data_IF_311095906391
#
_entry.id   IF_311095906391
#
_cell.length_a   1.000
_cell.length_b   1.000
_cell.length_c   1.000
_cell.angle_alpha   90.00
_cell.angle_beta   90.00
_cell.angle_gamma   90.00
#
_symmetry.space_group_name_H-M   'P 1'
#
loop_
_entity.id
_entity.type
_entity.pdbx_description
1 polymer ?
#
# COMPACT_ATOMS: atom_id res chain seq x y z
N UNK A 1 14.79 -11.31 4.07
CA UNK A 1 15.38 -10.01 3.79
C UNK A 1 14.63 -9.47 4.92
N UNK A 2 15.75 -8.78 6.10
CA UNK A 2 15.16 -8.29 7.20
C UNK A 2 14.22 -6.57 6.39
N UNK A 3 13.30 -6.61 6.99
CA UNK A 3 12.16 -5.34 6.47
C UNK A 3 13.38 -3.73 6.77
N UNK A 4 13.82 -3.50 7.53
CA UNK A 4 15.10 -2.60 7.29
C UNK A 4 15.56 -2.53 6.09
N UNK A 5 15.64 -3.40 5.52
CA UNK A 5 16.71 -3.40 4.05
C UNK A 5 15.99 -2.65 2.56
N UNK A 6 14.13 -3.34 3.11
CA UNK A 6 13.07 -2.80 2.33
C UNK A 6 13.12 -1.83 1.84
N UNK A 7 12.84 -1.33 3.47
CA UNK A 7 12.81 0.61 3.71
C UNK A 7 13.50 1.28 3.76
N UNK A 8 15.19 0.78 3.64
CA UNK A 8 16.06 1.91 2.97
C UNK A 8 16.31 1.61 1.65
N UNK A 9 16.00 0.41 0.33
CA UNK A 9 15.45 0.42 -0.97
C UNK A 9 14.77 1.63 -1.11
N UNK A 10 13.58 1.86 -0.39
CA UNK A 10 12.48 2.34 -0.90
C UNK A 10 12.18 3.74 -0.25
N UNK A 11 13.57 4.74 0.66
CA UNK A 11 13.26 5.34 1.01
C UNK A 11 13.56 6.42 -0.46
N UNK A 12 14.60 6.64 -1.36
CA UNK A 12 14.66 7.24 -2.09
C UNK A 12 13.74 7.10 -2.71
N UNK A 13 13.26 6.51 -3.55
CA UNK A 13 12.07 6.40 -4.72
C UNK A 13 10.90 7.41 -3.59
N UNK A 14 10.85 6.79 -2.42
CA UNK A 14 9.52 7.39 -1.84
C UNK A 14 9.36 9.05 -1.75
N UNK A 15 10.89 9.73 -1.28
CA UNK A 15 11.13 10.78 -1.24
C UNK A 15 10.58 11.66 -2.60
N UNK A 16 11.28 10.91 -3.41
CA UNK A 16 11.02 12.04 -4.87
C UNK A 16 9.59 11.49 -5.53
N UNK A 17 8.89 10.54 -4.93
CA UNK A 17 7.62 10.73 -5.52
C UNK A 17 6.99 11.53 -5.05
N UNK A 18 7.50 12.01 -3.39
CA UNK A 18 6.59 13.04 -2.62
C UNK A 18 6.89 14.26 -3.15
N UNK A 19 8.14 14.56 -3.11
CA UNK A 19 8.41 16.17 -3.50
C UNK A 19 7.64 16.49 -5.40
N UNK A 20 7.63 14.94 -6.04
CA UNK A 20 6.90 15.36 -7.46
C UNK A 20 5.55 15.53 -7.83
N UNK A 21 5.04 14.77 -6.38
CA UNK A 21 3.47 15.07 -6.14
C UNK A 21 3.18 16.14 -5.76
N UNK A 22 4.13 16.57 -4.97
CA UNK A 22 3.76 17.96 -3.78
C UNK A 22 3.92 19.46 -5.28
N UNK A 23 4.92 19.14 -5.67
CA UNK A 23 4.83 20.27 -7.03
C UNK A 23 4.00 20.04 -8.03
N UNK A 24 3.57 18.82 -8.44
CA UNK A 24 2.73 18.87 -9.64
C UNK A 24 1.36 18.93 -9.06
N UNK A 25 1.29 19.12 -7.93
CA UNK A 25 -0.39 19.41 -7.28
C UNK A 25 -0.05 21.04 -6.90
N UNK A 26 1.30 21.48 -6.62
CA UNK A 26 1.48 23.14 -6.59
C UNK A 26 0.94 23.56 -8.15
N UNK A 27 1.97 23.38 -9.41
CA UNK A 27 1.69 23.38 -10.31
C UNK A 27 0.23 23.36 -10.91
N UNK A 28 -0.30 22.40 -10.65
CA UNK A 28 -1.93 21.83 -11.36
C UNK A 28 -2.94 23.31 -10.44
N UNK A 29 -2.37 23.39 -9.27
CA UNK A 29 -3.67 24.24 -8.47
C UNK A 29 -3.12 25.60 -8.85
N UNK A 30 -1.68 25.95 -9.09
CA UNK A 30 -1.73 27.39 -9.71
C UNK A 30 -2.36 27.92 -11.17
N UNK A 31 -2.22 26.88 -11.86
CA UNK A 31 -2.74 26.73 -13.19
C UNK A 31 -3.87 26.42 -13.12
N UNK A 32 -5.16 26.20 -12.29
CA UNK A 32 -6.34 26.24 -12.22
C UNK A 32 -6.66 27.58 -11.50
N UNK A 33 -5.69 28.38 -10.79
CA UNK A 33 -6.12 29.90 -10.02
C UNK A 33 -6.62 28.97 -8.84
N UNK A 34 -6.94 28.49 -8.42
CA UNK A 34 -6.75 28.04 -6.78
C UNK A 34 -6.63 29.16 -6.01
N UNK A 35 -7.48 29.28 -4.81
CA UNK A 35 -6.82 30.10 -3.82
C UNK A 35 -7.26 29.63 -2.42
N UNK A 36 -6.48 29.56 -1.70
CA UNK A 36 -6.19 29.15 -0.41
C UNK A 36 -7.60 29.55 0.31
N UNK A 37 -8.29 28.17 1.29
CA UNK A 37 -9.15 29.03 2.07
C UNK A 37 -9.30 30.48 3.02
N UNK A 38 -10.44 31.10 3.07
CA UNK A 38 -10.12 31.74 4.32
C UNK A 38 -9.65 31.68 5.51
N UNK A 39 -8.82 32.39 6.48
CA UNK A 39 -7.99 31.93 7.74
C UNK A 39 -9.24 31.38 8.45
N UNK A 40 -10.46 32.40 8.34
CA UNK A 40 -11.53 31.71 9.27
C UNK A 40 -11.85 30.60 9.17
N UNK A 41 -12.05 29.93 7.84
CA UNK A 41 -12.53 28.53 7.78
C UNK A 41 -11.38 27.47 7.75
N UNK A 42 -10.22 27.91 8.36
CA UNK A 42 -8.78 27.01 8.56
C UNK A 42 -9.28 25.98 10.02
N UNK A 43 -9.54 24.87 9.88
CA UNK A 43 -9.41 24.60 11.75
C UNK A 43 -7.38 24.78 12.04
N UNK A 44 -7.56 24.78 13.54
CA UNK A 44 -6.49 25.73 14.17
C UNK A 44 -5.57 24.19 14.19
N UNK A 45 -4.79 24.41 13.52
CA UNK A 45 -3.77 23.09 13.49
C UNK A 45 -3.03 22.15 14.41
N UNK A 46 -2.82 23.20 15.58
CA UNK A 46 -2.38 22.27 16.44
C UNK A 46 -3.88 21.24 17.32
N UNK A 47 -4.77 22.22 17.24
CA UNK A 47 -5.65 21.69 18.25
C UNK A 47 -6.28 20.37 17.08
N UNK A 48 -6.32 20.35 15.89
CA UNK A 48 -6.71 19.10 15.56
C UNK A 48 -5.19 18.38 15.40
N UNK A 49 -4.23 18.55 15.92
CA UNK A 49 -3.14 17.64 15.52
C UNK A 49 -3.04 16.61 16.80
N UNK A 50 -2.98 17.53 17.88
CA UNK A 50 -3.13 16.89 19.40
C UNK A 50 -4.69 15.96 19.14
N UNK A 51 -5.74 16.30 18.63
CA UNK A 51 -6.79 15.03 19.09
C UNK A 51 -6.35 14.35 18.15
N UNK A 52 -5.57 14.16 17.21
CA UNK A 52 -5.50 12.92 16.56
C UNK A 52 -4.17 12.46 16.84
N UNK A 53 -3.29 12.78 17.88
CA UNK A 53 -1.96 11.90 18.52
C UNK A 53 -2.30 10.68 18.89
N UNK A 54 -3.81 10.07 19.29
CA UNK A 54 -4.03 8.79 19.34
C UNK A 54 -3.78 7.90 18.37
N UNK A 55 -3.87 8.16 16.96
CA UNK A 55 -4.11 7.16 16.31
C UNK A 55 -2.35 6.98 15.54
N UNK A 56 -1.93 7.90 16.01
CA UNK A 56 -0.43 7.88 15.96
C UNK A 56 0.45 5.93 16.55
N UNK A 57 -0.44 6.02 18.00
CA UNK A 57 -0.08 4.94 18.80
C UNK A 57 0.53 3.56 17.95
N UNK A 58 -1.29 2.88 17.42
CA UNK A 58 -0.70 1.73 16.84
C UNK A 58 0.21 2.40 15.67
N UNK A 59 0.47 2.37 14.98
CA UNK A 59 1.21 3.44 13.90
C UNK A 59 2.44 2.67 14.19
N UNK A 60 2.70 3.89 15.30
CA UNK A 60 4.39 3.82 15.80
C UNK A 60 4.63 2.41 16.78
N UNK A 61 3.60 2.13 17.31
CA UNK A 61 3.57 0.20 17.71
C UNK A 61 4.15 -0.71 16.53
N UNK A 62 3.15 -0.85 15.62
CA UNK A 62 3.24 -1.50 14.37
C UNK A 62 4.47 -1.71 13.83
N UNK A 63 5.69 0.13 13.46
CA UNK A 63 6.87 -0.06 13.42
C UNK A 63 7.62 -0.40 13.95
N UNK A 64 7.51 0.06 15.30
CA UNK A 64 8.61 -0.68 16.06
C UNK A 64 8.64 -2.34 16.44
N UNK A 65 7.31 -2.75 16.49
CA UNK A 65 7.62 -4.28 16.06
C UNK A 65 8.56 -4.93 14.95
N UNK A 66 7.93 -4.17 13.83
CA UNK A 66 8.32 -4.66 12.65
C UNK A 66 10.18 -4.00 12.40
N UNK A 67 10.48 -2.79 12.89
CA UNK A 67 11.83 -2.65 12.69
C UNK A 67 12.75 -2.73 14.19
N UNK A 68 12.32 -2.85 14.97
CA UNK A 68 13.25 -2.85 16.13
C UNK A 68 13.20 -4.42 16.91
N UNK A 69 11.63 -4.77 16.98
CA UNK A 69 11.75 -6.30 17.46
C UNK A 69 11.80 -7.40 16.33
N UNK A 70 11.95 -6.64 15.01
CA UNK A 70 11.98 -7.54 14.09
C UNK A 70 11.48 -8.55 14.00
N UNK A 71 9.84 -8.64 14.46
CA UNK A 71 9.08 -9.97 14.48
C UNK A 71 8.67 -9.78 12.61
N UNK A 72 7.77 -10.95 12.96
CA UNK A 72 6.85 -11.53 11.20
C UNK A 72 6.11 -10.19 10.79
N UNK A 73 5.63 -9.46 10.10
CA UNK A 73 4.80 -8.58 9.62
C UNK A 73 3.22 -9.08 9.93
N UNK A 74 3.18 -10.28 9.95
CA UNK A 74 1.48 -10.18 10.25
C UNK A 74 1.66 -10.12 11.73
N UNK A 75 2.43 -10.99 12.72
CA UNK A 75 2.54 -10.64 14.10
C UNK A 75 2.18 -8.87 14.81
N UNK A 76 3.40 -8.30 13.95
CA UNK A 76 2.77 -6.93 13.69
C UNK A 76 1.51 -6.37 13.60
N UNK A 77 1.13 -6.95 12.79
CA UNK A 77 -0.02 -6.50 12.56
C UNK A 77 -1.29 -6.85 13.66
N UNK A 78 -1.03 -8.05 14.22
CA UNK A 78 -2.18 -8.31 15.29
C UNK A 78 -2.08 -7.75 16.12
N UNK A 79 -0.78 -7.67 16.98
CA UNK A 79 -0.14 -7.24 18.35
C UNK A 79 -0.98 -5.50 17.26
N UNK A 80 -0.59 -4.82 16.63
CA UNK A 80 -1.41 -3.33 15.83
C UNK A 80 -2.89 -3.50 16.44
N UNK A 81 -3.36 -4.43 15.82
CA UNK A 81 -4.88 -4.60 15.89
C UNK A 81 -5.08 -4.43 17.45
N UNK A 82 -4.66 -5.43 18.52
CA UNK A 82 -4.88 -5.57 19.78
C UNK A 82 -4.64 -4.37 20.66
N UNK A 83 -3.64 -3.57 19.92
CA UNK A 83 -3.00 -2.37 20.39
C UNK A 83 -4.41 -1.18 20.35
N UNK A 84 -4.83 -1.46 19.26
CA UNK A 84 -6.06 -0.46 18.41
C UNK A 84 -7.16 -0.57 19.47
N UNK A 85 -7.55 -2.48 19.71
CA UNK A 85 -8.59 -2.65 20.42
C UNK A 85 -8.93 -1.91 21.90
N UNK A 86 -7.66 -2.22 22.81
CA UNK A 86 -7.34 -1.39 23.67
C UNK A 86 -7.67 -0.29 24.06
N UNK A 87 -7.12 0.43 23.00
CA UNK A 87 -7.00 2.13 22.66
C UNK A 87 -8.46 2.28 22.86
N UNK A 88 -9.40 1.68 22.19
CA UNK A 88 -10.88 2.01 21.63
C UNK A 88 -11.47 1.74 23.30
N UNK A 89 -10.83 0.84 23.81
CA UNK A 89 -11.89 0.62 25.11
C UNK A 89 -11.33 2.14 26.01
N UNK A 90 -10.01 2.14 26.19
CA UNK A 90 -9.63 3.21 27.13
C UNK A 90 -9.92 4.40 26.54
N UNK A 91 -9.78 4.50 25.79
CA UNK A 91 -10.48 6.08 25.51
C UNK A 91 -11.98 6.58 25.79
N UNK A 92 -12.64 5.28 25.38
CA UNK A 92 -14.26 5.66 25.72
C UNK A 92 -14.28 5.71 26.77
N UNK A 93 -13.62 4.77 27.71
CA UNK A 93 -13.49 4.98 29.44
C UNK A 93 -13.08 6.11 29.99
N UNK A 94 -12.23 6.46 29.14
CA UNK A 94 -11.38 8.33 29.68
C UNK A 94 -12.47 9.56 29.18
N UNK A 95 -12.76 8.92 28.33
CA UNK A 95 -14.07 10.00 28.00
C UNK A 95 -15.60 10.11 29.18
N UNK A 96 -15.60 9.03 28.91
CA UNK A 96 -17.13 8.53 29.86
C UNK A 96 -17.10 9.40 31.56
N UNK A 97 -15.13 8.77 31.97
CA UNK A 97 -14.78 9.43 33.28
C UNK A 97 -14.95 10.81 33.32
N UNK A 98 -14.55 11.83 32.33
CA UNK A 98 -14.54 13.09 32.06
C UNK A 98 -15.88 13.63 32.06
N UNK A 99 -16.57 13.16 31.21
CA UNK A 99 -18.01 13.37 30.99
C UNK A 99 -18.97 13.22 32.55
N UNK A 100 -18.27 12.35 33.01
CA UNK A 100 -19.25 12.30 34.25
C UNK A 100 -20.49 11.39 33.55
N UNK A 101 -20.27 9.99 33.08
CA UNK A 101 -21.15 9.45 32.27
C UNK A 101 -21.16 8.38 32.81
N UNK A 102 -21.67 6.96 32.62
CA UNK A 102 -21.92 5.78 33.34
C UNK A 102 -20.69 5.21 32.46
N UNK A 103 -19.68 4.63 33.56
CA UNK A 103 -18.57 3.57 33.24
C UNK A 103 -18.75 2.31 32.23
N UNK A 104 -20.54 1.77 32.82
CA UNK A 104 -21.14 0.79 32.29
C UNK A 104 -21.62 0.59 30.94
N UNK A 105 -21.87 1.70 30.30
CA UNK A 105 -22.62 2.12 28.88
C UNK A 105 -21.41 2.54 28.37
N UNK A 106 -20.18 2.91 28.59
CA UNK A 106 -19.20 3.12 28.08
C UNK A 106 -18.24 2.14 28.02
N UNK A 107 -18.06 1.07 28.50
CA UNK A 107 -17.85 -0.50 27.95
C UNK A 107 -18.48 -1.17 27.10
N UNK A 108 -19.80 -1.25 27.71
CA UNK A 108 -20.94 -1.76 26.28
C UNK A 108 -20.38 -0.77 24.80
N UNK A 109 -20.83 0.60 24.79
CA UNK A 109 -20.11 1.11 23.92
C UNK A 109 -18.93 0.66 22.81
N UNK A 110 -17.54 0.33 23.71
CA UNK A 110 -16.16 -0.19 23.37
C UNK A 110 -16.41 -1.54 22.96
N UNK A 111 -17.38 -2.75 23.39
CA UNK A 111 -17.55 -3.59 22.82
C UNK A 111 -18.55 -3.69 21.35
N UNK A 112 -19.12 -2.74 21.61
CA UNK A 112 -19.89 -2.97 20.27
C UNK A 112 -18.76 -2.42 19.01
N UNK A 113 -18.32 -0.82 19.21
CA UNK A 113 -17.35 -0.58 18.40
C UNK A 113 -16.55 -1.47 17.75
N UNK A 114 -15.98 -2.38 18.67
CA UNK A 114 -15.15 -3.38 18.32
C UNK A 114 -15.35 -4.50 17.48
N UNK A 115 -16.69 -4.78 17.90
CA UNK A 115 -17.72 -5.86 16.99
C UNK A 115 -18.09 -5.50 15.71
N UNK A 116 -18.23 -4.05 15.47
CA UNK A 116 -18.74 -3.23 14.02
C UNK A 116 -17.14 -2.99 13.63
N UNK A 117 -16.30 -2.82 13.62
CA UNK A 117 -14.88 -3.01 13.43
C UNK A 117 -14.51 -4.14 13.19
N UNK A 118 -14.96 -5.36 13.43
CA UNK A 118 -14.19 -6.37 13.21
C UNK A 118 -15.16 -6.66 12.01
N UNK A 119 -16.74 -6.63 12.00
CA UNK A 119 -17.71 -7.10 11.16
C UNK A 119 -17.28 -5.95 9.83
N UNK A 120 -16.49 -4.87 9.81
CA UNK A 120 -16.29 -4.16 9.16
C UNK A 120 -14.93 -4.30 7.95
N UNK A 121 -13.70 -5.30 9.45
CA UNK A 121 -12.44 -5.44 8.56
C UNK A 121 -12.95 -6.88 7.58
N UNK A 122 -13.88 -8.07 8.31
CA UNK A 122 -14.07 -8.91 7.61
C UNK A 122 -14.54 -8.58 6.16
N UNK A 123 -15.56 -7.67 6.35
CA UNK A 123 -16.18 -7.09 4.90
C UNK A 123 -15.24 -6.19 3.71
N UNK A 124 -14.38 -5.71 4.56
CA UNK A 124 -13.48 -4.82 3.80
C UNK A 124 -12.59 -5.77 3.07
N UNK A 125 -12.01 -7.41 3.97
CA UNK A 125 -11.27 -8.55 3.41
C UNK A 125 -11.95 -9.24 2.35
N UNK A 126 -12.97 -9.24 1.99
CA UNK A 126 -13.75 -10.23 1.21
C UNK A 126 -13.63 -9.59 -0.18
N UNK A 127 -13.18 -8.68 -0.49
CA UNK A 127 -12.84 -8.09 -1.83
C UNK A 127 -11.38 -8.78 -2.16
N UNK A 128 -10.09 -8.35 -1.11
CA UNK A 128 -9.31 -9.05 -1.29
C UNK A 128 -9.20 -10.36 -1.16
N UNK A 129 -9.62 -10.92 -0.69
CA UNK A 129 -9.69 -12.04 -0.23
C UNK A 129 -9.91 -13.08 -1.74
N UNK A 130 -11.18 -12.56 -2.53
CA UNK A 130 -11.28 -12.74 -3.91
C UNK A 130 -9.79 -12.74 -4.61
N UNK A 131 -9.39 -11.18 -4.56
CA UNK A 131 -8.70 -11.42 -5.53
C UNK A 131 -7.23 -11.85 -5.38
N UNK A 132 -6.87 -12.08 -4.17
CA UNK A 132 -5.85 -13.27 -3.72
C UNK A 132 -6.21 -14.72 -4.17
N UNK A 133 -6.90 -15.00 -4.22
CA UNK A 133 -7.10 -16.38 -4.64
C UNK A 133 -7.21 -16.61 -5.52
N UNK A 134 -7.78 -15.31 -6.83
CA UNK A 134 -7.61 -15.86 -8.28
C UNK A 134 -5.84 -15.58 -8.43
N UNK A 135 -5.27 -14.46 -7.51
CA UNK A 135 -3.43 -14.55 -8.04
C UNK A 135 -2.99 -15.92 -7.79
N UNK A 136 -3.81 -16.32 -6.64
CA UNK A 136 -2.79 -18.04 -6.18
C UNK A 136 -3.36 -18.89 -7.14
N UNK A 137 -4.11 -19.01 -8.02
CA UNK A 137 -3.81 -19.82 -8.89
C UNK A 137 -3.65 -19.37 -10.37
N UNK A 138 -3.30 -18.24 -11.23
CA UNK A 138 -2.38 -17.72 -11.39
C UNK A 138 -0.97 -18.00 -11.31
N UNK A 139 -0.29 -18.06 -9.57
CA UNK A 139 1.20 -18.38 -9.61
C UNK A 139 0.92 -20.04 -9.29
N UNK A 140 -0.15 -20.76 -9.27
CA UNK A 140 -0.44 -22.02 -9.24
C UNK A 140 0.21 -22.76 -11.15
N UNK A 141 -0.80 -22.08 -11.48
CA UNK A 141 -0.61 -22.31 -13.06
C UNK A 141 1.18 -21.83 -13.51
N UNK A 142 1.82 -20.93 -13.07
CA UNK A 142 3.13 -20.68 -13.49
C UNK A 142 3.76 -21.49 -13.13
N UNK A 143 3.73 -22.11 -11.64
CA UNK A 143 4.97 -22.87 -11.10
C UNK A 143 4.71 -24.52 -11.52
N UNK A 144 3.51 -24.54 -12.71
CA UNK A 144 3.32 -25.89 -13.27
C UNK A 144 3.99 -25.42 -14.91
N UNK A 145 4.79 -24.67 -15.41
CA UNK A 145 5.77 -24.59 -16.25
C UNK A 145 5.57 -23.34 -17.20
N UNK A 146 4.26 -22.82 -16.56
CA UNK A 146 4.41 -21.63 -17.71
C UNK A 146 5.24 -20.37 -17.86
N UNK A 147 5.43 -20.34 -16.64
CA UNK A 147 6.88 -19.00 -16.24
C UNK A 147 7.63 -19.12 -17.13
N UNK A 148 8.51 -20.38 -17.52
CA UNK A 148 9.38 -20.18 -18.87
C UNK A 148 9.07 -20.34 -20.45
N UNK A 149 7.95 -20.62 -20.76
CA UNK A 149 7.14 -19.30 -21.73
C UNK A 149 6.96 -18.03 -21.90
N UNK A 150 6.63 -18.13 -20.74
CA UNK A 150 6.64 -16.28 -20.84
C UNK A 150 8.21 -15.57 -20.72
N UNK A 151 8.93 -16.23 -19.94
CA UNK A 151 10.29 -15.93 -20.20
C UNK A 151 10.87 -15.73 -21.81
N UNK A 152 10.49 -16.99 -22.83
CA UNK A 152 11.11 -17.57 -23.81
C UNK A 152 10.28 -16.23 -24.47
N UNK A 153 9.16 -15.61 -24.59
CA UNK A 153 8.27 -14.73 -25.29
C UNK A 153 8.80 -13.41 -25.23
N UNK A 154 9.05 -13.47 -23.76
CA UNK A 154 9.73 -11.94 -23.34
C UNK A 154 10.94 -12.08 -24.19
N UNK A 155 11.81 -13.08 -24.07
CA UNK A 155 13.43 -12.66 -24.27
C UNK A 155 13.85 -12.51 -25.76
N UNK A 156 12.16 -13.39 -26.95
CA UNK A 156 12.29 -13.54 -27.87
C UNK A 156 11.91 -11.62 -28.53
N UNK A 157 10.94 -10.92 -27.80
CA UNK A 157 11.07 -9.74 -27.87
C UNK A 157 12.04 -8.52 -27.87
N UNK A 158 12.93 -8.98 -26.58
CA UNK A 158 13.80 -7.92 -26.11
C UNK A 158 15.01 -8.32 -26.85
N UNK A 159 15.51 -9.16 -27.76
CA UNK A 159 16.49 -10.04 -28.32
C UNK A 159 17.63 -9.28 -28.23
N UNK A 160 18.09 -9.91 -26.51
CA UNK A 160 19.14 -9.83 -25.97
C UNK A 160 19.32 -8.52 -25.30
N UNK A 161 18.23 -7.72 -25.59
CA UNK A 161 18.70 -6.03 -25.35
C UNK A 161 18.23 -5.81 -23.71
N UNK A 162 18.49 -5.22 -23.01
CA UNK A 162 18.22 -4.93 -21.34
C UNK A 162 17.68 -3.85 -20.96
N UNK A 163 17.56 -2.80 -22.30
CA UNK A 163 16.29 -1.66 -21.93
C UNK A 163 15.13 -2.03 -22.38
N UNK A 164 15.31 -2.93 -23.69
CA UNK A 164 14.11 -3.47 -24.34
C UNK A 164 13.07 -4.44 -22.62
N UNK A 165 14.09 -5.21 -22.59
CA UNK A 165 13.37 -6.46 -21.95
C UNK A 165 12.91 -5.18 -20.22
N UNK A 166 12.99 -4.48 -19.70
CA UNK A 166 12.91 -3.36 -18.83
C UNK A 166 11.69 -2.63 -19.24
N UNK A 167 11.65 -2.35 -19.94
CA UNK A 167 10.67 -1.26 -20.68
C UNK A 167 9.54 -2.43 -21.13
N UNK A 168 9.77 -4.13 -21.61
CA UNK A 168 8.14 -4.61 -21.74
C UNK A 168 8.09 -5.28 -20.58
N UNK A 169 8.83 -5.47 -19.61
CA UNK A 169 8.27 -5.67 -18.62
C UNK A 169 7.67 -5.12 -17.24
N UNK A 170 8.20 -3.14 -17.23
CA UNK A 170 7.41 -2.52 -17.06
C UNK A 170 5.80 -2.49 -17.38
N UNK A 171 5.79 -2.26 -18.74
CA UNK A 171 4.81 -2.29 -19.54
C UNK A 171 3.73 -3.45 -19.39
N UNK A 172 4.33 -4.96 -19.57
CA UNK A 172 3.39 -6.18 -18.92
C UNK A 172 2.96 -5.75 -17.46
N UNK A 173 4.20 -4.95 -16.61
CA UNK A 173 3.59 -5.21 -14.67
C UNK A 173 2.31 -4.00 -14.66
N UNK A 174 2.67 -2.89 -15.40
CA UNK A 174 1.13 -1.52 -15.13
C UNK A 174 0.40 -2.39 -16.13
N UNK A 175 -0.18 -3.24 -17.35
CA UNK A 175 -1.24 -3.78 -17.93
C UNK A 175 -1.75 -4.55 -16.84
N UNK A 176 -1.03 -6.33 -16.40
CA UNK A 176 -1.00 -6.66 -15.68
C UNK A 176 -2.17 -6.07 -14.35
N UNK A 177 -1.33 -5.25 -13.81
CA UNK A 177 -1.57 -4.83 -12.19
C UNK A 177 -2.65 -4.01 -12.25
N UNK A 178 -3.20 -3.64 -13.35
CA UNK A 178 -4.64 -2.73 -13.51
C UNK A 178 -5.60 -3.26 -13.02
N UNK A 179 -6.43 -2.76 -11.97
CA UNK A 179 -7.94 -3.29 -11.17
C UNK A 179 -7.43 -4.70 -10.63
N UNK A 180 -6.14 -4.32 -9.91
CA UNK A 180 -6.26 -5.75 -8.73
C UNK A 180 -5.87 -4.89 -7.41
N UNK A 181 -6.21 -5.11 -6.08
CA UNK A 181 -5.92 -4.65 -4.85
C UNK A 181 -4.40 -4.61 -4.99
N UNK A 182 -3.51 -3.72 -4.26
CA UNK A 182 -2.20 -4.14 -4.49
C UNK A 182 -1.68 -5.37 -3.78
N UNK A 183 -2.05 -6.03 -2.56
CA UNK A 183 -1.70 -7.00 -2.37
C UNK A 183 -1.78 -8.59 -3.43
N UNK A 184 -2.65 -8.07 -4.38
CA UNK A 184 -3.20 -9.54 -4.85
C UNK A 184 -1.97 -9.10 -6.47
N UNK A 185 -2.41 -8.42 -6.84
CA UNK A 185 -1.22 -7.17 -7.83
C UNK A 185 0.29 -7.43 -8.00
N UNK A 186 1.19 -7.30 -6.34
CA UNK A 186 2.21 -7.41 -6.43
C UNK A 186 1.99 -9.14 -6.33
N UNK A 187 1.28 -9.90 -5.70
CA UNK A 187 1.77 -11.82 -5.43
C UNK A 187 1.71 -11.68 -7.17
N UNK A 188 0.70 -11.55 -8.24
CA UNK A 188 0.74 -11.55 -9.58
C UNK A 188 1.84 -10.95 -10.59
N UNK A 189 3.12 -10.23 -10.11
CA UNK A 189 4.07 -9.37 -10.70
C UNK A 189 5.15 -10.25 -9.83
N UNK A 190 5.21 -10.42 -8.76
CA UNK A 190 6.56 -11.52 -8.36
C UNK A 190 6.69 -12.59 -9.10
N UNK A 191 5.13 -13.51 -9.12
CA UNK A 191 4.88 -14.71 -9.79
C UNK A 191 5.78 -14.52 -11.76
N UNK A 192 5.02 -13.52 -11.48
CA UNK A 192 5.34 -13.80 -13.34
C UNK A 192 6.50 -12.76 -13.76
N UNK A 193 6.93 -11.96 -13.31
CA UNK A 193 7.29 -10.40 -13.83
C UNK A 193 9.16 -10.56 -13.39
N UNK A 194 9.16 -10.87 -12.06
CA UNK A 194 10.43 -11.02 -11.47
C UNK A 194 11.39 -12.10 -11.87
N UNK A 195 10.78 -13.38 -12.15
CA UNK A 195 11.55 -14.28 -12.39
C UNK A 195 12.76 -13.94 -14.30
N UNK A 196 11.34 -13.09 -14.57
CA UNK A 196 11.76 -12.66 -16.23
C UNK A 196 13.24 -11.83 -15.93
N UNK A 197 12.62 -10.98 -15.20
CA UNK A 197 13.73 -9.97 -14.95
C UNK A 197 15.47 -10.35 -14.49
N UNK A 198 15.06 -11.22 -13.26
CA UNK A 198 16.42 -11.90 -12.68
C UNK A 198 17.04 -13.18 -13.66
N UNK A 199 16.39 -13.51 -14.58
CA UNK A 199 17.18 -14.48 -15.40
C UNK A 199 17.82 -14.14 -16.94
N UNK A 200 16.53 -13.40 -17.36
CA UNK A 200 17.24 -12.75 -18.92
C UNK A 200 18.26 -11.52 -18.03
N UNK A 201 17.46 -10.48 -17.23
CA UNK A 201 19.06 -9.61 -16.99
C UNK A 201 20.61 -10.55 -17.10
N UNK A 202 20.45 -11.63 -16.35
CA UNK A 202 21.84 -12.41 -16.17
C UNK A 202 22.36 -13.14 -17.87
N UNK A 203 20.99 -13.30 -18.13
CA UNK A 203 22.05 -14.66 -19.35
C UNK A 203 22.20 -12.86 -20.74
N UNK A 204 21.49 -11.58 -20.32
CA UNK A 204 21.86 -10.47 -20.73
C UNK A 204 23.50 -9.69 -20.49
N UNK A 205 23.87 -10.42 -19.65
CA UNK A 205 25.52 -9.72 -18.92
C UNK A 205 25.26 -8.85 -17.82
N UNK A 206 23.77 -8.41 -17.20
CA UNK A 206 24.23 -7.85 -15.70
C UNK A 206 23.08 -8.48 -14.51
N UNK A 207 23.72 -8.80 -13.50
CA UNK A 207 23.57 -9.62 -12.61
C UNK A 207 22.50 -8.48 -11.39
N UNK A 208 21.37 -8.84 -11.56
CA UNK A 208 20.25 -8.04 -11.26
C UNK A 208 19.71 -8.75 -9.96
N UNK A 209 20.13 -7.70 -8.49
CA UNK A 209 19.65 -8.26 -7.15
C UNK A 209 18.14 -8.42 -7.41
N UNK A 210 17.96 -9.52 -6.55
CA UNK A 210 16.27 -9.57 -6.42
C UNK A 210 14.82 -8.83 -5.99
N UNK A 211 16.05 -7.76 -5.09
CA UNK A 211 15.32 -6.87 -4.10
C UNK A 211 14.72 -5.85 -5.25
N UNK A 212 16.25 -5.60 -6.16
CA UNK A 212 15.87 -4.78 -7.25
C UNK A 212 14.50 -4.77 -8.42
N UNK A 213 14.24 -5.79 -8.65
CA UNK A 213 13.47 -6.59 -9.48
C UNK A 213 12.18 -6.83 -8.70
N UNK A 214 12.00 -6.89 -7.29
CA UNK A 214 11.14 -6.86 -6.91
C UNK A 214 10.37 -5.19 -6.73
N UNK A 215 11.14 -4.32 -6.45
CA UNK A 215 10.99 -3.16 -6.09
C UNK A 215 10.29 -2.68 -7.31
N UNK A 216 10.90 -2.59 -8.72
CA UNK A 216 10.77 -2.45 -9.65
C UNK A 216 9.40 -3.05 -10.30
N UNK A 217 9.13 -4.21 -10.13
CA UNK A 217 7.54 -4.81 -10.55
C UNK A 217 6.81 -4.33 -9.59
N UNK A 218 7.06 -4.08 -8.20
CA UNK A 218 6.23 -3.41 -7.22
C UNK A 218 6.08 -1.91 -7.31
N UNK A 219 6.56 -1.25 -8.05
CA UNK A 219 6.82 0.47 -8.29
C UNK A 219 5.64 0.48 -9.80
N UNK A 220 5.64 -0.36 -10.64
CA UNK A 220 4.88 -0.14 -11.73
C UNK A 220 3.80 -0.58 -11.92
N UNK A 221 3.66 -1.90 -11.26
CA UNK A 221 2.31 -2.86 -10.50
C UNK A 221 1.34 -1.86 -9.64
N UNK A 222 2.14 -0.82 -8.85
CA UNK A 222 0.89 0.24 -7.98
C UNK A 222 1.15 1.28 -9.00
N UNK A 223 1.96 1.73 -10.02
CA UNK A 223 1.73 2.72 -10.69
C UNK A 223 0.46 2.54 -11.67
N UNK A 224 0.14 1.42 -12.03
CA UNK A 224 -0.88 0.90 -12.78
C UNK A 224 -2.34 1.20 -12.02
N UNK A 225 -2.47 1.55 -10.90
CA UNK A 225 -3.52 1.75 -10.15
C UNK A 225 -3.82 3.26 -10.26
N UNK A 226 -3.02 4.33 -10.24
CA UNK A 226 -2.48 5.39 -10.15
C UNK A 226 -2.96 6.44 -11.81
N UNK A 227 -2.64 5.35 -12.67
CA UNK A 227 -2.74 5.18 -14.80
C UNK A 227 -4.34 4.92 -15.15
N UNK A 228 -4.56 5.71 -15.96
CA UNK A 228 -5.99 5.22 -16.60
C UNK A 228 -6.38 3.73 -17.28
N UNK A 229 -6.74 3.71 -17.00
CA UNK A 229 -7.81 3.71 -17.08
C UNK A 229 -8.95 3.75 -15.52
N UNK A 230 -7.33 3.05 -14.93
CA UNK A 230 -7.92 2.43 -12.86
C UNK A 230 -8.22 4.01 -12.68
N UNK A 231 -7.24 4.94 -11.97
CA UNK A 231 -7.06 6.24 -11.54
C UNK A 231 -8.30 6.06 -10.20
N UNK A 232 -8.41 4.95 -9.43
CA UNK A 232 -9.34 5.20 -8.23
C UNK A 232 -9.15 6.15 -7.04
N UNK A 233 -7.45 6.75 -6.80
CA UNK A 233 -7.54 7.76 -5.77
C UNK A 233 -8.10 9.18 -6.58
N UNK A 234 -8.01 9.22 -8.14
CA UNK A 234 -8.21 10.20 -8.89
C UNK A 234 -10.04 10.69 -8.64
N UNK A 235 -10.47 9.25 -8.57
CA UNK A 235 -12.03 9.39 -8.37
C UNK A 235 -12.80 9.66 -7.07
N UNK A 236 -11.96 8.92 -6.11
CA UNK A 236 -12.25 9.35 -4.86
C UNK A 236 -11.39 10.51 -4.13
N UNK A 237 -10.40 10.78 -4.48
CA UNK A 237 -10.17 12.39 -4.56
C UNK A 237 -10.91 13.65 -4.77
N UNK A 238 -11.96 13.19 -6.30
CA UNK A 238 -12.69 14.53 -6.84
C UNK A 238 -13.73 14.52 -6.10
N UNK A 239 -14.67 13.33 -5.60
CA UNK A 239 -15.89 12.98 -4.71
C UNK A 239 -15.90 14.17 -3.47
N UNK A 240 -14.52 13.83 -2.72
CA UNK A 240 -14.23 14.55 -1.58
C UNK A 240 -13.93 16.49 -1.95
N UNK A 241 -13.21 16.32 -3.12
CA UNK A 241 -12.98 17.85 -3.62
C UNK A 241 -14.60 18.76 -3.80
N UNK A 242 -15.74 18.18 -3.88
CA UNK A 242 -17.09 18.37 -4.41
C UNK A 242 -17.89 19.02 -3.25
N UNK A 243 -17.05 18.71 -2.18
CA UNK A 243 -17.90 19.18 -0.67
C UNK A 243 -17.49 20.20 -0.15
#
# INVERSE_FOLDING_TARGET
>A
LPYFEVVRAAFIPAIISYIALIYITHLEASKLGLKGLPKDQIPRFFKTLFRGLHFLIPMFYLIYELMILRHSPQLAAYRGIQALAVLIVLQNLIRAYIAKESLKDAFKLSLRQLWDALVAGGRNMMGIGVAVSTAGIIVGVVAMGLGGLIVEVIDTIAGGNLVFLLIITAIASLILGMGLPTTANYIVMASLTVPVIIQLGQDYGLVIPAIAAHLFCFFFGILADDTPPVGLAAYAASAIAKI
#
